data_IF_058136628261
#
_entry.id   IF_058136628261
#
_cell.length_a   1.000
_cell.length_b   1.000
_cell.length_c   1.000
_cell.angle_alpha   90.00
_cell.angle_beta   90.00
_cell.angle_gamma   90.00
#
_symmetry.space_group_name_H-M   'P 1'
#
loop_
_entity.id
_entity.type
_entity.pdbx_description
1 polymer ?
#
# COMPACT_ATOMS: atom_id res chain seq x y z
N UNK A 1 10.82 -4.80 7.21
CA UNK A 1 10.67 -5.09 5.99
C UNK A 1 9.37 -4.05 5.82
N UNK A 2 9.77 -3.39 4.08
CA UNK A 2 8.66 -2.08 4.26
C UNK A 2 7.08 -3.13 2.86
N UNK A 3 6.26 -2.40 3.20
CA UNK A 3 4.75 -2.88 2.36
C UNK A 3 4.43 -1.65 2.00
N UNK A 4 4.03 -1.62 0.14
CA UNK A 4 3.25 -0.55 -0.30
C UNK A 4 1.69 -0.81 0.44
N UNK A 5 0.98 -0.04 0.71
CA UNK A 5 -0.53 -0.20 0.75
C UNK A 5 -1.05 0.84 0.03
N UNK A 6 -2.06 0.35 -0.69
CA UNK A 6 -3.17 1.49 -1.61
C UNK A 6 -4.24 0.89 -1.28
N UNK A 7 -4.78 1.85 -0.84
CA UNK A 7 -6.87 1.73 -0.90
C UNK A 7 -7.45 2.90 -1.61
N UNK A 8 -8.23 2.42 -2.21
CA UNK A 8 -9.48 3.25 -2.85
C UNK A 8 -10.95 2.96 -2.62
N UNK A 9 -11.66 3.60 -2.47
CA UNK A 9 -13.15 3.68 -2.32
C UNK A 9 -13.70 2.53 -3.25
N UNK A 10 -14.58 1.77 -2.71
CA UNK A 10 -15.30 1.07 -3.40
C UNK A 10 -16.23 1.37 -4.07
N UNK A 11 -16.74 1.25 -5.14
CA UNK A 11 -17.84 2.16 -6.05
C UNK A 11 -19.25 1.87 -5.05
N UNK A 12 -19.33 0.74 -4.58
CA UNK A 12 -20.51 0.50 -3.61
C UNK A 12 -20.91 1.05 -2.62
N UNK A 13 -19.42 1.69 -1.98
CA UNK A 13 -19.12 2.66 -0.91
C UNK A 13 -19.67 3.77 -0.90
N UNK A 14 -19.91 4.14 -2.23
CA UNK A 14 -19.87 5.80 -2.65
C UNK A 14 -21.18 6.62 -1.80
N UNK A 15 -20.83 7.77 -0.99
CA UNK A 15 -21.87 8.40 -0.74
C UNK A 15 -23.12 8.75 -1.36
N UNK A 16 -24.41 8.64 -1.86
CA UNK A 16 -25.56 8.91 -2.44
C UNK A 16 -26.24 10.27 -1.89
N UNK A 17 -25.82 10.86 -0.59
CA UNK A 17 -26.66 11.63 -0.20
C UNK A 17 -25.46 12.84 0.72
N UNK A 18 -26.02 13.79 0.51
CA UNK A 18 -24.59 15.08 1.17
C UNK A 18 -24.80 14.60 3.10
N UNK A 19 -26.17 14.26 3.81
CA UNK A 19 -26.01 13.93 4.55
C UNK A 19 -24.86 11.95 5.19
N UNK A 20 -25.06 11.47 4.28
CA UNK A 20 -24.07 9.86 4.03
C UNK A 20 -22.54 10.88 3.75
N UNK A 21 -22.08 11.97 2.90
CA UNK A 21 -21.56 12.42 2.52
C UNK A 21 -20.80 13.25 3.99
N UNK A 22 -21.06 13.24 4.64
CA UNK A 22 -20.39 14.42 5.92
C UNK A 22 -20.51 13.32 6.98
N UNK A 23 -21.15 12.06 7.72
CA UNK A 23 -20.57 11.02 8.21
C UNK A 23 -19.51 10.23 7.53
N UNK A 24 -19.85 9.70 6.33
CA UNK A 24 -17.93 9.30 5.79
C UNK A 24 -17.11 10.57 6.22
N UNK A 25 -16.89 11.87 5.93
CA UNK A 25 -15.81 12.86 5.88
C UNK A 25 -15.86 12.54 7.67
N UNK A 26 -16.68 12.64 8.88
CA UNK A 26 -16.19 13.18 10.12
C UNK A 26 -15.70 11.57 10.60
N UNK A 27 -16.26 10.69 10.47
CA UNK A 27 -16.61 9.29 11.29
C UNK A 27 -15.33 8.47 10.72
N UNK A 28 -15.03 8.63 9.06
CA UNK A 28 -14.24 7.48 8.61
C UNK A 28 -12.74 8.63 8.19
N UNK A 29 -13.17 9.05 7.45
CA UNK A 29 -11.97 9.95 6.63
C UNK A 29 -11.33 10.48 7.95
N UNK A 30 -11.55 11.52 8.57
CA UNK A 30 -10.87 12.46 9.56
C UNK A 30 -9.90 11.49 10.54
N UNK A 31 -10.86 10.39 10.85
CA UNK A 31 -10.14 9.94 11.78
C UNK A 31 -8.82 8.92 11.41
N UNK A 32 -9.15 8.62 10.09
CA UNK A 32 -7.94 7.80 9.16
C UNK A 32 -7.15 8.61 8.91
N UNK A 33 -7.24 9.83 8.31
CA UNK A 33 -6.04 10.47 8.19
C UNK A 33 -5.44 10.60 9.97
N UNK A 34 -5.77 11.24 10.94
CA UNK A 34 -5.01 11.19 11.72
C UNK A 34 -4.61 9.80 12.46
N UNK A 35 -4.84 8.55 12.50
CA UNK A 35 -4.09 7.60 12.33
C UNK A 35 -2.80 7.51 11.53
N UNK A 36 -2.87 7.72 10.30
CA UNK A 36 -1.76 7.97 9.05
C UNK A 36 -1.02 9.01 9.80
N UNK A 37 -1.27 9.99 10.38
CA UNK A 37 -0.45 11.42 10.47
C UNK A 37 0.81 10.72 11.56
N UNK A 38 -0.39 10.19 12.89
CA UNK A 38 0.38 9.27 13.90
C UNK A 38 1.67 8.42 13.21
N UNK A 39 1.10 7.03 12.56
CA UNK A 39 1.98 6.44 12.35
C UNK A 39 3.01 7.29 11.54
N UNK A 40 2.42 8.12 10.94
CA UNK A 40 3.80 8.52 10.25
C UNK A 40 5.35 9.32 11.39
N UNK A 41 4.48 10.29 12.03
CA UNK A 41 5.18 10.85 13.71
C UNK A 41 6.47 9.70 14.33
N UNK A 42 5.05 8.59 14.12
CA UNK A 42 6.20 7.34 14.75
C UNK A 42 6.93 6.76 13.82
N UNK A 43 7.02 7.08 12.53
CA UNK A 43 8.17 6.70 11.69
C UNK A 43 7.81 5.21 11.14
N UNK A 44 6.36 4.66 11.67
CA UNK A 44 5.98 2.85 10.92
C UNK A 44 5.49 3.98 9.40
N UNK A 45 4.85 4.79 9.04
CA UNK A 45 4.48 5.21 7.84
C UNK A 45 5.86 5.98 7.38
N UNK A 46 6.54 5.40 6.28
CA UNK A 46 7.88 5.80 6.06
C UNK A 46 7.66 6.92 4.86
N UNK A 47 6.40 6.78 4.07
CA UNK A 47 6.14 8.16 2.76
C UNK A 47 4.80 7.63 2.43
N UNK A 48 4.15 8.16 2.19
CA UNK A 48 2.61 8.41 1.41
C UNK A 48 1.71 9.39 2.01
N UNK A 49 0.25 9.87 1.22
CA UNK A 49 -0.50 10.58 1.68
C UNK A 49 -2.07 9.96 0.69
N UNK A 50 -2.94 10.88 0.66
CA UNK A 50 -4.18 10.66 -0.20
C UNK A 50 -3.67 10.95 -1.33
N UNK A 51 -4.38 10.25 -2.39
CA UNK A 51 -4.65 10.74 -4.05
C UNK A 51 -5.65 11.79 -4.18
N UNK A 52 -4.62 11.88 -5.09
CA UNK A 52 -5.20 13.59 -6.20
C UNK A 52 -6.46 12.63 -7.01
N UNK A 53 -7.38 13.19 -6.83
CA UNK A 53 -8.44 13.23 -8.47
C UNK A 53 -9.04 11.94 -8.04
N UNK A 54 -9.12 11.11 -6.56
CA UNK A 54 -9.59 9.68 -6.10
C UNK A 54 -9.93 10.06 -4.77
N UNK A 55 -10.76 9.05 -4.31
CA UNK A 55 -11.18 8.91 -2.92
C UNK A 55 -10.47 7.66 -2.86
N UNK A 56 -8.69 8.15 -1.54
CA UNK A 56 -8.19 6.79 -1.34
C UNK A 56 -6.96 7.63 -0.90
N UNK A 57 -5.64 6.39 -0.31
CA UNK A 57 -4.71 7.18 -0.18
C UNK A 57 -3.64 5.77 -0.04
N UNK A 58 -2.21 5.75 -0.34
CA UNK A 58 -1.24 4.85 -0.62
C UNK A 58 -0.34 5.00 0.49
N UNK A 59 0.32 4.58 0.65
CA UNK A 59 1.29 4.42 1.98
C UNK A 59 2.66 3.48 2.05
N UNK A 60 3.71 3.79 2.51
CA UNK A 60 5.02 2.62 2.45
C UNK A 60 4.95 2.29 4.00
N UNK A 61 4.88 1.32 4.78
CA UNK A 61 4.63 0.96 6.22
C UNK A 61 5.53 0.12 6.15
N UNK A 62 6.67 0.27 8.04
CA UNK A 62 7.12 -0.56 7.87
C UNK A 62 6.62 -1.64 8.92
N UNK A 63 6.95 -3.01 8.98
CA UNK A 63 6.33 -4.16 9.90
C UNK A 63 7.22 -5.47 9.72
N UNK A 64 7.26 -5.82 10.84
CA UNK A 64 8.23 -7.28 10.64
C UNK A 64 7.37 -8.48 10.16
N UNK A 65 6.02 -8.41 9.82
CA UNK A 65 5.57 -9.67 10.06
C UNK A 65 4.19 -8.73 8.89
N UNK A 66 3.22 -9.52 7.65
CA UNK A 66 2.61 -9.66 7.29
C UNK A 66 0.98 -9.16 8.08
N UNK A 67 1.29 -10.22 9.26
CA UNK A 67 -0.15 -10.01 9.95
C UNK A 67 -0.13 -8.71 10.64
N UNK A 68 0.76 -7.60 10.90
CA UNK A 68 1.07 -6.79 11.83
C UNK A 68 0.44 -5.81 10.69
N UNK A 69 0.58 -5.74 9.39
CA UNK A 69 0.37 -4.99 8.21
C UNK A 69 -1.23 -4.83 8.35
N UNK A 70 -1.96 -6.16 8.43
CA UNK A 70 -3.70 -6.66 7.95
C UNK A 70 -4.16 -6.07 9.61
N UNK A 71 -3.54 -5.59 10.82
CA UNK A 71 -4.13 -5.93 11.73
C UNK A 71 -4.28 -3.81 11.65
N UNK A 72 -3.26 -3.32 11.81
CA UNK A 72 -3.32 -2.23 10.97
C UNK A 72 -4.12 -1.56 10.35
N UNK A 73 -3.88 -2.04 8.78
CA UNK A 73 -4.84 -1.86 8.13
C UNK A 73 -6.61 -1.69 8.12
N UNK A 74 -6.82 -3.34 8.82
CA UNK A 74 -8.23 -3.13 8.98
C UNK A 74 -8.46 -2.22 10.26
N UNK A 75 -7.38 -2.07 10.85
CA UNK A 75 -8.11 -1.19 12.20
C UNK A 75 -8.00 0.80 11.51
N UNK A 76 -8.01 0.79 10.58
CA UNK A 76 -7.86 2.13 9.80
C UNK A 76 -9.68 2.00 9.75
N UNK A 77 -10.01 3.15 10.04
CA UNK A 77 -11.71 3.36 10.01
C UNK A 77 -12.62 3.23 8.82
N UNK A 78 -11.66 3.89 7.52
CA UNK A 78 -12.56 3.91 6.34
C UNK A 78 -12.26 2.22 5.81
N UNK A 79 -11.41 1.26 6.69
CA UNK A 79 -10.63 0.05 6.01
C UNK A 79 -12.38 -0.65 4.90
N UNK A 80 -13.47 -0.88 5.85
CA UNK A 80 -14.83 -1.78 4.94
C UNK A 80 -15.09 -1.20 3.99
N UNK A 81 -14.89 0.29 3.59
CA UNK A 81 -15.47 0.97 2.55
C UNK A 81 -14.50 0.93 1.28
N UNK A 82 -12.69 0.23 1.56
CA UNK A 82 -12.34 0.13 1.16
C UNK A 82 -11.37 -0.86 0.36
N UNK A 83 -11.12 -0.56 -0.98
CA UNK A 83 -10.63 -1.94 -1.92
C UNK A 83 -9.08 -2.13 -2.00
N UNK A 84 -8.58 -2.59 -0.80
CA UNK A 84 -6.79 -2.70 -0.08
C UNK A 84 -6.14 -3.53 -0.82
N UNK A 85 -4.88 -3.10 -1.88
CA UNK A 85 -3.86 -3.93 -1.81
C UNK A 85 -2.96 -3.88 -0.86
N UNK A 86 -1.94 -4.79 -0.71
CA UNK A 86 -0.92 -4.59 0.30
C UNK A 86 0.02 -5.24 -0.58
N UNK A 87 1.29 -4.94 -0.95
CA UNK A 87 2.01 -5.58 -1.51
C UNK A 87 3.56 -5.38 -0.35
N UNK A 88 4.46 -6.34 -0.21
CA UNK A 88 5.80 -6.65 0.29
C UNK A 88 6.76 -5.62 -0.91
N UNK A 89 7.84 -4.84 -0.38
CA UNK A 89 8.60 -4.33 -1.18
C UNK A 89 9.90 -5.14 -1.09
N UNK A 90 10.70 -5.14 -1.82
CA UNK A 90 12.25 -6.21 -2.18
C UNK A 90 13.27 -4.70 -2.39
N UNK A 91 13.95 -4.74 -1.33
CA UNK A 91 15.38 -3.67 -2.25
C UNK A 91 15.48 -3.64 -3.14
N UNK A 92 16.07 -2.60 -3.69
CA UNK A 92 16.64 -2.38 -4.76
C UNK A 92 17.98 -3.35 -5.11
N UNK A 93 18.81 -3.90 -4.46
CA UNK A 93 20.13 -4.66 -4.20
C UNK A 93 19.70 -6.14 -3.90
N UNK A 94 18.68 -6.14 -3.12
CA UNK A 94 18.06 -8.02 -2.97
C UNK A 94 17.41 -8.02 -4.24
N UNK A 95 17.06 -7.35 -5.42
CA UNK A 95 16.19 -7.77 -6.79
C UNK A 95 17.67 -7.86 -7.85
N UNK A 96 18.13 -6.93 -7.14
CA UNK A 96 19.66 -7.13 -8.32
C UNK A 96 20.07 -8.45 -8.17
N UNK A 97 20.25 -8.87 -6.60
CA UNK A 97 21.25 -10.32 -6.23
C UNK A 97 20.02 -11.49 -6.99
N UNK A 98 18.72 -10.96 -7.14
CA UNK A 98 17.61 -12.36 -7.25
C UNK A 98 17.92 -12.21 -8.76
N UNK A 99 18.27 -11.52 -9.42
CA UNK A 99 18.20 -11.06 -11.01
C UNK A 99 19.66 -11.95 -11.52
N UNK A 100 20.67 -11.73 -10.67
CA UNK A 100 22.01 -12.01 -11.39
C UNK A 100 21.96 -13.46 -12.01
N UNK A 101 21.40 -14.85 -10.85
CA UNK A 101 21.17 -16.27 -11.60
C UNK A 101 20.74 -16.12 -13.33
N UNK A 102 19.54 -15.68 -12.95
CA UNK A 102 18.69 -15.54 -14.07
C UNK A 102 19.47 -15.19 -15.36
N UNK A 103 20.29 -13.96 -15.96
CA UNK A 103 20.83 -13.23 -16.34
C UNK A 103 21.76 -13.65 -16.73
N UNK A 104 22.64 -14.58 -15.45
CA UNK A 104 23.51 -15.82 -16.42
C UNK A 104 23.21 -16.98 -17.51
N UNK A 105 22.04 -17.82 -17.17
CA UNK A 105 21.46 -18.54 -17.18
C UNK A 105 21.21 -17.97 -18.88
N UNK A 106 20.63 -17.13 -19.01
CA UNK A 106 19.97 -16.36 -20.55
C UNK A 106 21.50 -15.79 -21.53
N UNK A 107 22.41 -15.69 -21.07
CA UNK A 107 23.52 -15.26 -20.92
C UNK A 107 24.08 -16.45 -21.75
N UNK A 108 24.13 -17.61 -21.39
CA UNK A 108 24.76 -18.78 -21.65
C UNK A 108 23.40 -19.25 -23.01
N UNK A 109 22.25 -19.21 -22.70
CA UNK A 109 21.18 -19.33 -23.24
C UNK A 109 21.42 -18.76 -25.23
N UNK A 110 21.60 -17.42 -25.19
CA UNK A 110 22.21 -16.69 -26.04
C UNK A 110 23.41 -17.16 -26.34
N UNK A 111 24.25 -17.05 -26.28
CA UNK A 111 25.98 -17.59 -26.79
C UNK A 111 25.79 -18.99 -27.12
N UNK A 112 24.56 -20.04 -26.55
CA UNK A 112 24.17 -21.06 -27.56
C UNK A 112 23.66 -21.12 -28.77
N UNK A 113 22.40 -20.37 -28.40
CA UNK A 113 21.53 -20.14 -29.60
C UNK A 113 22.34 -19.15 -31.11
N UNK A 114 23.54 -18.47 -30.70
CA UNK A 114 24.38 -17.70 -31.64
C UNK A 114 25.03 -18.59 -32.22
N UNK A 115 25.22 -20.25 -32.25
CA UNK A 115 25.76 -20.69 -32.80
C UNK A 115 25.24 -21.92 -34.15
#
# INVERSE_FOLDING_TARGET
>A
MEYLVDMRLADSARSTTPAEGVTFIEQFIFPTLELCQKLTEEQRILAGGTLSGAIGLAFIIRADAAKEIDEIVAGLPVWPRMVTSVTPLTTWSDRAAILRPGLERLRAQTSGAGR
#
